data_IF_926153904156
#
_entry.id   IF_926153904156
#
_cell.length_a   1.000
_cell.length_b   1.000
_cell.length_c   1.000
_cell.angle_alpha   90.00
_cell.angle_beta   90.00
_cell.angle_gamma   90.00
#
_symmetry.space_group_name_H-M   'P 1'
#
loop_
_entity.id
_entity.type
_entity.pdbx_description
1 polymer ?
#
# COMPACT_ATOMS: atom_id res chain seq x y z
N UNK A 1 30.11 17.53 -5.10
CA UNK A 1 29.51 16.35 -5.24
C UNK A 1 28.09 15.81 -5.23
N UNK A 2 27.99 16.17 -3.67
CA UNK A 2 26.99 15.89 -3.07
C UNK A 2 25.59 16.50 -4.05
N UNK A 3 25.67 17.60 -4.36
CA UNK A 3 24.46 17.73 -4.63
C UNK A 3 24.11 16.75 -6.28
N UNK A 4 25.26 17.03 -7.12
CA UNK A 4 25.33 16.06 -8.61
C UNK A 4 24.48 14.54 -8.37
N UNK A 5 24.61 14.10 -6.49
CA UNK A 5 24.15 12.67 -6.36
C UNK A 5 22.68 13.13 -6.29
N UNK A 6 22.12 13.86 -5.81
CA UNK A 6 20.75 14.30 -5.13
C UNK A 6 19.92 14.27 -6.38
N UNK A 7 20.80 15.62 -7.62
CA UNK A 7 19.93 15.53 -8.84
C UNK A 7 20.05 14.47 -9.53
N UNK A 8 20.95 13.47 -9.82
CA UNK A 8 20.67 12.19 -10.69
C UNK A 8 20.07 11.50 -10.20
N UNK A 9 19.98 11.25 -8.27
CA UNK A 9 18.57 10.48 -7.45
C UNK A 9 17.15 10.96 -7.97
N UNK A 10 16.72 12.34 -7.90
CA UNK A 10 15.80 12.92 -8.54
C UNK A 10 15.41 12.64 -9.75
N UNK A 11 16.33 12.83 -10.82
CA UNK A 11 16.05 12.35 -12.25
C UNK A 11 15.90 11.12 -12.56
N UNK A 12 16.78 10.19 -12.10
CA UNK A 12 16.20 8.53 -12.04
C UNK A 12 14.71 8.81 -11.64
N UNK A 13 14.42 9.07 -10.60
CA UNK A 13 13.38 8.72 -9.55
C UNK A 13 12.19 9.53 -10.38
N UNK A 14 12.22 10.32 -10.90
CA UNK A 14 10.98 11.39 -11.91
C UNK A 14 11.10 10.65 -13.11
N UNK A 15 11.93 10.00 -14.23
CA UNK A 15 11.64 9.03 -15.18
C UNK A 15 11.18 7.74 -15.03
N UNK A 16 10.95 7.49 -13.38
CA UNK A 16 10.36 6.26 -13.36
C UNK A 16 9.06 6.27 -12.90
N UNK A 17 8.66 7.18 -12.25
CA UNK A 17 7.05 7.82 -12.01
C UNK A 17 6.75 8.30 -13.35
N UNK A 18 7.45 9.07 -14.16
CA UNK A 18 6.95 9.56 -15.11
C UNK A 18 6.27 8.16 -16.11
N UNK A 19 7.12 7.36 -16.27
CA UNK A 19 6.86 6.14 -17.17
C UNK A 19 5.69 5.01 -16.51
N UNK A 20 5.42 5.67 -15.42
CA UNK A 20 4.14 4.79 -14.65
C UNK A 20 2.58 5.54 -15.18
N UNK A 21 2.60 7.12 -15.05
CA UNK A 21 1.55 8.24 -15.01
C UNK A 21 1.12 7.54 -16.39
N UNK A 22 1.48 7.18 -17.68
CA UNK A 22 0.92 7.21 -18.77
C UNK A 22 0.67 8.21 -19.41
N UNK A 23 1.19 9.02 -19.68
CA UNK A 23 0.36 10.39 -20.29
C UNK A 23 -0.12 10.91 -19.48
N UNK A 24 -0.44 10.72 -18.19
CA UNK A 24 -1.80 10.97 -17.36
C UNK A 24 -1.23 12.73 -16.72
N UNK A 25 -2.11 13.84 -16.42
CA UNK A 25 -1.27 14.90 -15.85
C UNK A 25 -0.97 14.94 -14.66
N UNK A 26 0.45 15.01 -14.50
CA UNK A 26 1.01 14.97 -12.54
C UNK A 26 0.67 16.25 -12.32
N UNK A 27 -0.29 17.25 -12.51
CA UNK A 27 -1.03 18.28 -11.28
C UNK A 27 -1.99 17.49 -10.82
N UNK A 28 -2.47 16.41 -11.20
CA UNK A 28 -3.66 15.87 -10.93
C UNK A 28 -3.50 14.41 -9.87
N UNK A 29 -2.22 14.55 -9.81
CA UNK A 29 -1.54 13.46 -8.79
C UNK A 29 -1.52 13.95 -7.42
N UNK A 30 -1.54 12.96 -6.30
CA UNK A 30 -0.78 13.76 -5.07
C UNK A 30 0.51 12.20 -4.80
N UNK A 31 1.43 12.52 -4.49
CA UNK A 31 2.56 11.87 -3.62
C UNK A 31 2.53 11.32 -2.73
N UNK A 32 2.64 10.06 -2.50
CA UNK A 32 2.39 9.96 -0.80
C UNK A 32 4.39 9.27 -0.56
N UNK A 33 4.72 10.15 0.28
CA UNK A 33 5.87 10.26 0.76
C UNK A 33 6.13 8.95 1.96
N UNK A 34 6.94 8.27 1.78
CA UNK A 34 7.17 7.06 3.10
C UNK A 34 8.51 6.01 3.05
N UNK A 35 9.27 5.67 3.91
CA UNK A 35 9.54 5.27 4.11
C UNK A 35 11.06 6.18 5.10
N UNK A 36 12.20 5.82 5.65
CA UNK A 36 13.17 6.28 5.96
C UNK A 36 14.12 8.26 5.50
N UNK A 37 14.21 7.47 4.35
CA UNK A 37 14.46 8.76 3.58
C UNK A 37 13.29 9.35 2.54
N UNK A 38 12.19 9.39 2.61
CA UNK A 38 11.54 9.73 1.89
C UNK A 38 10.80 10.90 1.59
N UNK A 39 11.01 11.67 3.12
CA UNK A 39 9.93 12.83 3.41
C UNK A 39 11.83 14.04 2.71
N UNK A 40 12.92 13.50 2.43
CA UNK A 40 13.96 14.19 2.08
C UNK A 40 14.13 14.50 0.34
N UNK A 41 13.38 14.38 -0.19
CA UNK A 41 13.19 14.38 -1.83
C UNK A 41 11.89 14.33 -2.13
N UNK A 42 10.88 14.27 -1.36
CA UNK A 42 9.50 14.14 -2.32
C UNK A 42 8.81 15.73 -2.73
N UNK A 43 9.13 16.58 -2.12
CA UNK A 43 9.04 18.07 -2.49
C UNK A 43 9.72 18.19 -4.11
N UNK A 44 11.29 18.05 -3.97
CA UNK A 44 12.18 18.08 -5.07
C UNK A 44 11.59 17.16 -6.36
N UNK A 45 11.37 16.12 -6.27
CA UNK A 45 10.59 15.00 -6.79
C UNK A 45 8.76 15.60 -7.66
N UNK A 46 8.12 16.14 -6.53
CA UNK A 46 6.70 16.54 -6.75
C UNK A 46 6.89 17.61 -7.92
N UNK A 47 8.19 18.94 -7.32
CA UNK A 47 8.61 20.16 -8.52
C UNK A 47 8.88 19.33 -9.32
N UNK A 48 9.64 18.65 -10.29
CA UNK A 48 10.22 17.89 -11.09
C UNK A 48 9.35 17.30 -12.27
N UNK A 49 8.14 16.71 -11.49
CA UNK A 49 7.25 16.28 -11.95
C UNK A 49 6.01 17.27 -12.11
N UNK A 50 5.80 18.38 -11.76
CA UNK A 50 4.63 19.03 -11.58
C UNK A 50 3.75 19.02 -10.62
N UNK A 51 4.14 17.96 -9.54
CA UNK A 51 3.34 17.36 -8.64
C UNK A 51 2.41 18.16 -7.85
N UNK A 52 1.44 19.12 -7.40
CA UNK A 52 1.59 20.11 -6.19
C UNK A 52 0.98 19.80 -4.89
N UNK A 53 1.03 18.28 -4.68
CA UNK A 53 0.69 17.90 -3.13
C UNK A 53 1.39 16.59 -2.93
N UNK A 54 1.78 16.63 -1.96
CA UNK A 54 2.54 15.62 -0.80
C UNK A 54 1.91 15.14 0.38
N UNK A 55 1.57 13.69 0.57
CA UNK A 55 1.20 13.46 1.74
C UNK A 55 2.51 12.81 2.65
N UNK A 56 2.54 12.78 3.87
CA UNK A 56 3.42 12.31 4.49
C UNK A 56 2.42 12.03 5.87
N UNK A 57 3.03 10.52 6.45
CA UNK A 57 2.32 9.89 7.71
C UNK A 57 3.09 9.59 9.15
N UNK A 58 2.02 9.95 9.64
CA UNK A 58 3.00 10.01 11.42
C UNK A 58 4.05 8.63 11.24
N UNK A 59 3.56 7.53 10.86
CA UNK A 59 4.16 6.22 10.42
C UNK A 59 4.93 6.03 9.51
N UNK A 60 5.31 7.19 8.72
CA UNK A 60 5.83 6.84 7.27
C UNK A 60 7.34 6.37 7.14
N UNK A 61 7.81 6.27 8.34
CA UNK A 61 9.45 5.50 8.25
C UNK A 61 8.98 4.04 8.04
N UNK A 62 7.96 3.29 8.87
CA UNK A 62 7.80 1.97 8.65
C UNK A 62 6.73 1.68 8.21
N UNK A 63 5.99 2.63 7.36
CA UNK A 63 4.43 2.38 6.28
C UNK A 63 4.41 1.09 6.15
N UNK A 64 5.32 0.37 5.02
CA UNK A 64 4.88 -0.81 4.58
C UNK A 64 4.74 -1.93 6.29
N UNK A 65 5.40 -2.08 6.80
CA UNK A 65 5.22 -2.92 7.59
C UNK A 65 4.15 -2.69 8.62
N UNK A 66 4.01 -1.43 9.38
CA UNK A 66 2.15 -0.98 9.27
C UNK A 66 1.38 -1.42 8.46
N UNK A 67 1.21 -1.13 7.10
CA UNK A 67 0.66 -1.78 6.34
C UNK A 67 0.47 -3.41 6.23
N UNK A 68 1.44 -3.71 6.42
CA UNK A 68 1.09 -5.60 6.62
C UNK A 68 0.72 -5.77 7.55
N UNK A 69 0.49 -4.92 8.56
CA UNK A 69 0.59 -5.43 10.19
C UNK A 69 -1.09 -5.66 10.08
N UNK A 70 -1.51 -5.27 9.21
CA UNK A 70 -3.59 -4.47 8.92
C UNK A 70 -4.23 -5.41 7.83
N UNK A 71 -3.27 -6.36 6.80
CA UNK A 71 -3.83 -7.21 5.92
C UNK A 71 -3.86 -8.27 6.51
N UNK A 72 -4.86 -9.26 6.27
CA UNK A 72 -5.35 -10.52 6.38
C UNK A 72 -4.10 -11.48 6.14
N UNK A 73 -3.88 -12.64 6.91
CA UNK A 73 -3.03 -13.50 6.61
C UNK A 73 -3.65 -14.31 5.55
N UNK A 74 -3.19 -14.43 4.15
CA UNK A 74 -3.51 -15.20 3.12
C UNK A 74 -2.57 -16.05 2.98
N UNK A 75 -2.62 -17.25 2.72
CA UNK A 75 -2.02 -18.33 2.22
C UNK A 75 -2.67 -19.19 0.93
N UNK A 76 -1.79 -19.37 0.09
CA UNK A 76 -2.46 -19.38 -1.54
C UNK A 76 -1.92 -20.81 -2.09
N UNK A 77 -2.87 -21.76 -2.14
CA UNK A 77 -2.44 -23.21 -2.51
C UNK A 77 -3.16 -23.72 -3.66
N UNK A 78 -1.96 -23.74 -4.87
CA UNK A 78 -2.33 -23.58 -6.68
C UNK A 78 -2.35 -25.61 -6.37
N UNK A 79 -3.24 -25.88 -7.25
CA UNK A 79 -3.30 -27.29 -8.07
C UNK A 79 -3.41 -26.69 -9.91
N UNK A 80 -2.75 -27.66 -10.21
CA UNK A 80 -2.70 -27.71 -11.82
C UNK A 80 -3.77 -28.67 -12.45
N UNK A 81 -5.23 -28.79 -12.74
CA UNK A 81 -6.00 -29.85 -13.22
C UNK A 81 -5.82 -30.31 -14.20
N UNK A 82 -5.16 -29.75 -15.57
CA UNK A 82 -4.58 -30.10 -16.43
C UNK A 82 -5.80 -30.89 -17.32
N UNK A 83 -6.89 -30.51 -17.57
CA UNK A 83 -8.13 -30.83 -18.33
C UNK A 83 -8.72 -31.95 -17.78
N UNK A 84 -8.74 -32.44 -16.22
CA UNK A 84 -8.92 -33.85 -15.99
C UNK A 84 -10.37 -32.75 -15.42
N UNK A 85 -11.06 -31.84 -15.05
CA UNK A 85 -11.96 -31.60 -14.50
C UNK A 85 -12.81 -30.48 -15.30
N UNK A 86 -14.01 -30.68 -15.61
CA UNK A 86 -14.37 -29.50 -16.63
C UNK A 86 -15.98 -29.02 -16.04
N UNK A 87 -15.63 -27.41 -15.99
CA UNK A 87 -16.76 -26.89 -15.57
C UNK A 87 -17.91 -27.15 -16.13
N UNK A 88 -19.01 -27.95 -15.65
CA UNK A 88 -20.54 -27.93 -16.81
C UNK A 88 -21.49 -27.14 -16.01
N UNK A 89 -22.31 -26.55 -17.32
CA UNK A 89 -23.35 -25.33 -16.42
C UNK A 89 -22.91 -24.21 -15.57
N UNK A 90 -21.80 -24.07 -15.38
CA UNK A 90 -21.74 -23.25 -14.42
C UNK A 90 -20.76 -23.83 -13.38
N UNK A 91 -21.20 -25.15 -12.77
CA UNK A 91 -20.83 -25.83 -11.95
C UNK A 91 -19.75 -26.63 -11.67
N UNK A 92 -18.76 -26.68 -11.09
CA UNK A 92 -17.69 -27.56 -10.90
C UNK A 92 -17.93 -28.62 -9.44
N UNK A 93 -17.31 -29.63 -9.59
CA UNK A 93 -17.34 -30.85 -8.65
C UNK A 93 -15.93 -30.64 -7.96
N UNK A 94 -16.34 -30.32 -6.90
CA UNK A 94 -14.63 -30.05 -5.84
C UNK A 94 -14.47 -31.30 -5.43
N UNK A 95 -13.31 -31.90 -6.15
CA UNK A 95 -12.71 -33.88 -6.10
C UNK A 95 -12.02 -33.74 -5.05
N UNK A 96 -10.63 -34.71 -4.85
CA UNK A 96 -10.26 -35.11 -4.19
C UNK A 96 -8.68 -33.98 -4.42
N UNK A 97 -8.24 -33.55 -4.98
CA UNK A 97 -7.72 -32.57 -5.27
C UNK A 97 -8.24 -30.73 -4.45
N UNK A 98 -9.33 -31.11 -3.89
CA UNK A 98 -9.86 -29.87 -3.19
C UNK A 98 -9.31 -30.15 -1.30
N UNK A 99 -9.91 -31.83 -1.07
CA UNK A 99 -9.31 -31.87 0.03
C UNK A 99 -8.04 -32.08 0.26
N UNK A 100 -7.07 -32.27 -0.75
CA UNK A 100 -5.63 -32.39 -0.42
C UNK A 100 -4.95 -30.29 -0.24
N UNK A 101 -5.92 -29.87 -1.06
CA UNK A 101 -5.21 -28.19 -0.35
C UNK A 101 -5.59 -27.55 0.98
N UNK A 102 -7.16 -28.45 1.21
CA UNK A 102 -7.99 -27.90 2.40
C UNK A 102 -7.09 -28.66 3.67
N UNK A 103 -6.53 -29.68 3.69
CA UNK A 103 -5.70 -30.66 4.30
C UNK A 103 -4.14 -29.54 4.65
N UNK A 104 -3.70 -29.54 3.33
CA UNK A 104 -2.56 -28.70 3.85
C UNK A 104 -2.28 -27.42 3.83
N UNK A 105 -3.59 -26.60 4.21
CA UNK A 105 -3.82 -25.28 4.20
C UNK A 105 -4.19 -25.20 5.71
N UNK A 106 -4.48 -26.38 6.80
CA UNK A 106 -4.85 -26.87 7.89
C UNK A 106 -3.64 -27.16 8.49
N UNK A 107 -2.37 -28.12 7.94
CA UNK A 107 -1.48 -28.37 8.54
C UNK A 107 -0.43 -27.06 8.67
N UNK A 108 -0.46 -26.15 7.84
CA UNK A 108 0.12 -24.95 7.74
C UNK A 108 0.07 -23.70 8.61
N UNK A 109 -1.20 -23.58 8.60
CA UNK A 109 -2.27 -22.68 9.92
C UNK A 109 -2.06 -23.21 11.23
N UNK A 110 -2.10 -24.40 11.28
CA UNK A 110 -2.12 -24.95 12.73
C UNK A 110 -0.58 -24.73 13.06
N UNK A 111 0.61 -25.13 12.12
CA UNK A 111 2.10 -25.40 12.28
C UNK A 111 2.51 -23.96 12.50
N UNK A 112 1.63 -22.50 12.48
CA UNK A 112 1.93 -21.50 12.43
C UNK A 112 1.23 -20.88 14.15
N UNK A 113 0.76 -21.65 14.56
CA UNK A 113 0.53 -21.20 15.33
C UNK A 113 -1.19 -20.49 15.23
N UNK A 114 -1.81 -20.26 14.48
CA UNK A 114 -2.57 -18.73 14.15
C UNK A 114 -4.11 -19.73 14.26
N UNK A 115 -4.49 -18.67 14.95
CA UNK A 115 -6.32 -18.59 15.25
C UNK A 115 -7.20 -19.31 13.79
N UNK A 116 -7.87 -20.31 14.39
CA UNK A 116 -8.70 -20.34 13.57
C UNK A 116 -10.42 -20.35 13.14
N UNK A 117 -10.87 -19.75 14.25
CA UNK A 117 -12.18 -19.20 14.45
C UNK A 117 -12.69 -18.32 13.25
N UNK A 118 -11.49 -17.33 12.77
CA UNK A 118 -12.53 -17.09 11.84
C UNK A 118 -11.67 -16.77 10.12
N UNK A 119 -11.12 -18.39 9.99
CA UNK A 119 -10.45 -18.62 9.04
C UNK A 119 -11.61 -19.04 8.10
N UNK A 120 -11.65 -18.28 6.58
CA UNK A 120 -12.27 -18.95 5.71
C UNK A 120 -11.81 -19.55 4.33
N UNK A 121 -12.66 -19.72 3.18
CA UNK A 121 -11.75 -19.94 2.50
C UNK A 121 -12.62 -19.82 0.86
N UNK A 122 -11.71 -18.90 -0.06
CA UNK A 122 -11.63 -18.83 -1.53
C UNK A 122 -11.20 -19.45 -2.42
N UNK A 123 -12.03 -19.78 -3.62
CA UNK A 123 -11.71 -20.81 -4.25
C UNK A 123 -11.36 -19.82 -5.56
N UNK A 124 -10.53 -19.69 -6.24
CA UNK A 124 -9.93 -19.30 -7.60
C UNK A 124 -9.99 -19.87 -8.36
N UNK A 125 -10.65 -19.75 -10.01
CA UNK A 125 -10.64 -21.24 -10.82
C UNK A 125 -10.55 -20.84 -12.34
N UNK A 126 -9.62 -21.34 -12.75
CA UNK A 126 -9.48 -20.58 -14.24
C UNK A 126 -9.88 -21.43 -15.36
N UNK A 127 -10.35 -21.27 -16.03
CA UNK A 127 -11.34 -22.07 -17.20
C UNK A 127 -10.83 -21.38 -18.06
N UNK A 128 -10.91 -22.46 -19.08
CA UNK A 128 -10.56 -22.36 -20.53
C UNK A 128 -11.87 -23.06 -21.66
N UNK A 129 -12.35 -21.98 -22.35
CA UNK A 129 -13.24 -22.19 -23.35
C UNK A 129 -13.16 -23.20 -24.53
N UNK A 130 -13.65 -23.95 -25.15
CA UNK A 130 -13.47 -24.38 -26.46
C UNK A 130 -12.67 -23.63 -27.52
N UNK A 131 -12.66 -21.97 -27.42
CA UNK A 131 -11.57 -21.26 -27.99
C UNK A 131 -10.51 -20.69 -27.31
N UNK A 132 -10.00 -21.54 -26.01
CA UNK A 132 -8.93 -21.56 -25.72
C UNK A 132 -8.88 -20.08 -24.87
N UNK A 133 -10.12 -19.65 -24.53
CA UNK A 133 -10.24 -17.99 -24.00
C UNK A 133 -10.30 -18.36 -22.25
N UNK A 134 -9.27 -17.89 -21.70
CA UNK A 134 -9.62 -18.13 -19.93
C UNK A 134 -10.18 -17.27 -19.39
N UNK A 135 -10.84 -17.58 -18.24
CA UNK A 135 -11.56 -16.86 -17.61
C UNK A 135 -12.01 -17.37 -16.08
N UNK A 136 -11.52 -16.39 -15.08
CA UNK A 136 -11.08 -16.14 -13.77
C UNK A 136 -12.23 -16.41 -13.09
N UNK A 137 -12.86 -17.03 -12.13
CA UNK A 137 -14.04 -17.29 -11.76
C UNK A 137 -13.22 -17.08 -9.69
N UNK A 138 -14.19 -16.23 -8.77
CA UNK A 138 -13.94 -16.47 -7.44
C UNK A 138 -15.23 -16.84 -6.85
N UNK A 139 -14.85 -17.58 -5.96
CA UNK A 139 -15.90 -17.99 -4.82
C UNK A 139 -15.79 -18.36 -3.60
N UNK A 140 -16.23 -18.06 -2.22
CA UNK A 140 -16.09 -18.66 -0.87
C UNK A 140 -16.41 -19.84 -0.75
N UNK A 141 -16.00 -20.96 -0.33
CA UNK A 141 -16.03 -22.29 -0.58
C UNK A 141 -16.01 -22.43 1.16
N UNK A 142 -16.94 -23.53 1.44
CA UNK A 142 -16.84 -24.45 2.74
C UNK A 142 -16.07 -25.71 2.57
N UNK A 143 -15.66 -26.19 3.79
CA UNK A 143 -15.04 -27.45 4.02
C UNK A 143 -15.61 -28.91 3.55
N UNK A 144 -16.79 -29.17 3.90
CA UNK A 144 -17.68 -30.18 3.14
C UNK A 144 -18.20 -29.77 2.11
N UNK A 145 -17.97 -28.91 1.19
CA UNK A 145 -18.70 -28.91 -0.17
C UNK A 145 -18.28 -29.55 -1.13
N UNK A 146 -19.20 -30.17 -2.00
CA UNK A 146 -18.79 -31.11 -2.64
C UNK A 146 -18.74 -30.85 -4.12
N UNK A 147 -19.27 -29.38 -4.38
CA UNK A 147 -19.57 -28.37 -5.61
C UNK A 147 -20.12 -27.01 -5.38
N UNK A 148 -19.65 -26.21 -6.36
CA UNK A 148 -19.46 -24.73 -6.54
C UNK A 148 -20.19 -24.48 -7.85
N UNK A 149 -20.89 -23.30 -8.06
CA UNK A 149 -22.20 -22.78 -8.67
C UNK A 149 -20.96 -21.74 -9.09
N UNK A 150 -20.39 -21.47 -10.25
CA UNK A 150 -19.41 -20.06 -10.42
C UNK A 150 -20.26 -18.99 -10.28
N UNK A 151 -20.07 -17.78 -9.92
CA UNK A 151 -20.99 -16.10 -10.30
C UNK A 151 -21.00 -15.94 -11.44
N UNK A 152 -21.52 -16.06 -12.41
CA UNK A 152 -21.81 -15.44 -13.85
C UNK A 152 -21.37 -16.59 -14.96
N UNK A 153 -21.65 -17.95 -14.79
CA UNK A 153 -20.85 -18.42 -15.71
C UNK A 153 -22.24 -20.02 -15.85
N UNK A 154 -23.43 -19.57 -15.29
CA UNK A 154 -24.65 -20.42 -15.50
C UNK A 154 -24.40 -21.08 -17.18
N UNK A 155 -24.02 -20.76 -18.20
CA UNK A 155 -24.26 -21.42 -19.19
C UNK A 155 -22.84 -21.96 -19.72
N UNK A 156 -21.92 -21.46 -19.10
CA UNK A 156 -20.18 -22.04 -19.09
C UNK A 156 -19.75 -23.20 -18.93
N UNK A 157 -19.66 -24.29 -20.04
CA UNK A 157 -18.91 -25.00 -19.77
C UNK A 157 -17.58 -24.90 -20.54
N UNK A 158 -16.15 -25.74 -19.91
CA UNK A 158 -15.04 -25.47 -20.23
C UNK A 158 -13.82 -26.11 -19.35
N UNK A 159 -12.52 -26.57 -19.43
CA UNK A 159 -12.00 -27.22 -18.93
C UNK A 159 -11.31 -25.89 -18.13
N UNK A 160 -11.02 -26.51 -16.32
CA UNK A 160 -10.62 -26.11 -15.44
C UNK A 160 -8.72 -26.23 -15.39
N UNK A 161 -8.39 -25.51 -16.02
CA UNK A 161 -6.50 -25.27 -16.18
C UNK A 161 -6.06 -25.33 -14.88
N UNK A 162 -6.33 -24.38 -13.84
CA UNK A 162 -5.61 -24.21 -12.30
C UNK A 162 -7.07 -23.76 -11.43
N UNK A 163 -6.86 -24.05 -10.35
CA UNK A 163 -7.68 -23.77 -9.43
C UNK A 163 -6.53 -23.19 -7.97
N UNK A 164 -6.90 -22.24 -7.59
CA UNK A 164 -6.02 -21.35 -6.53
C UNK A 164 -7.15 -21.74 -5.05
N UNK A 165 -6.91 -22.41 -3.84
CA UNK A 165 -7.15 -21.86 -2.52
C UNK A 165 -6.41 -21.15 -1.67
N UNK A 166 -7.10 -20.14 -1.52
CA UNK A 166 -7.02 -18.88 -0.60
C UNK A 166 -7.71 -19.26 0.35
N UNK A 167 -6.77 -19.57 1.67
CA UNK A 167 -6.97 -19.56 3.13
C UNK A 167 -6.58 -18.24 3.75
N UNK A 168 -7.71 -17.40 4.37
CA UNK A 168 -8.08 -16.18 4.91
C UNK A 168 -8.26 -15.85 6.08
N UNK A 169 -7.71 -15.58 7.08
CA UNK A 169 -7.73 -15.51 8.37
C UNK A 169 -7.59 -13.44 8.21
N UNK A 170 -8.50 -13.07 8.57
CA UNK A 170 -9.01 -11.54 8.81
C UNK A 170 -7.59 -11.10 9.88
N UNK A 171 -7.59 -9.96 9.69
CA UNK A 171 -6.81 -8.92 10.69
C UNK A 171 -7.92 -8.37 11.68
N UNK A 172 -7.29 -8.91 13.07
CA UNK A 172 -7.98 -8.54 14.37
C UNK A 172 -8.52 -7.19 14.78
N UNK A 173 -7.43 -6.05 13.46
CA UNK A 173 -7.73 -4.40 13.97
C UNK A 173 -7.95 -3.97 13.01
N UNK A 174 -9.17 -3.23 13.20
CA UNK A 174 -9.69 -2.25 11.84
C UNK A 174 -8.82 -0.92 11.98
N UNK A 175 -8.47 -0.41 10.89
CA UNK A 175 -7.20 0.69 10.76
C UNK A 175 -7.96 1.82 11.14
N UNK A 176 -9.25 1.65 11.47
CA UNK A 176 -10.26 3.07 12.13
C UNK A 176 -9.40 2.82 13.53
N UNK A 177 -8.98 2.04 14.05
CA UNK A 177 -8.72 1.67 15.53
C UNK A 177 -7.33 1.64 15.42
N UNK A 178 -6.08 1.37 14.98
CA UNK A 178 -4.82 1.66 14.91
C UNK A 178 -4.33 2.77 15.00
N UNK A 179 -4.84 3.79 13.97
CA UNK A 179 -4.56 4.88 13.79
C UNK A 179 -4.93 6.44 14.63
N UNK A 180 -5.66 6.33 15.47
CA UNK A 180 -5.93 6.84 16.85
C UNK A 180 -4.76 6.87 17.89
N UNK A 181 -4.39 5.90 18.33
CA UNK A 181 -3.43 5.48 19.39
C UNK A 181 -2.00 6.13 18.62
N UNK A 182 -1.96 6.44 17.80
CA UNK A 182 -0.33 6.54 17.59
C UNK A 182 -0.23 8.36 17.70
N UNK A 183 -0.82 8.91 17.49
CA UNK A 183 -1.10 10.70 17.76
C UNK A 183 -0.63 10.90 19.52
N UNK A 184 0.50 11.41 19.42
CA UNK A 184 0.71 11.71 20.97
C UNK A 184 0.23 13.38 20.98
N UNK A 185 0.13 13.42 22.70
CA UNK A 185 -0.77 14.78 22.95
C UNK A 185 0.06 16.13 23.53
N UNK A 186 1.46 15.79 22.94
CA UNK A 186 2.12 17.27 23.44
C UNK A 186 2.08 17.77 22.27
N UNK A 187 1.46 18.73 22.54
CA UNK A 187 1.18 19.71 21.21
C UNK A 187 2.56 21.00 21.77
N UNK A 188 3.41 21.31 20.26
CA UNK A 188 4.36 22.43 20.58
C UNK A 188 4.56 22.93 19.05
N UNK A 189 3.96 24.00 18.57
CA UNK A 189 4.22 24.96 17.76
C UNK A 189 5.55 25.57 17.43
N UNK A 190 6.41 25.54 18.71
CA UNK A 190 7.83 26.62 18.20
C UNK A 190 8.91 25.65 17.68
N UNK A 191 9.51 26.23 16.73
CA UNK A 191 10.83 25.45 16.69
C UNK A 191 12.14 25.14 17.72
N UNK A 192 12.24 23.75 17.50
CA UNK A 192 12.94 22.96 18.77
C UNK A 192 14.51 23.51 18.04
N UNK A 193 14.75 23.92 17.16
CA UNK A 193 16.33 24.37 16.94
C UNK A 193 16.19 24.87 15.08
N UNK A 194 17.53 25.46 14.91
CA UNK A 194 18.11 25.73 13.51
C UNK A 194 18.90 25.05 13.05
N UNK A 195 18.99 24.66 11.51
CA UNK A 195 20.08 23.81 10.67
C UNK A 195 20.10 24.56 9.63
N UNK A 196 21.40 24.67 9.25
CA UNK A 196 21.98 25.47 8.13
C UNK A 196 21.96 24.12 6.65
N UNK A 197 20.82 25.05 5.87
CA UNK A 197 19.88 23.74 4.67
C UNK A 197 21.09 24.58 3.11
N UNK A 198 21.22 24.14 2.48
CA UNK A 198 21.80 24.42 1.15
C UNK A 198 20.33 24.30 0.03
N UNK A 199 19.61 25.07 0.14
CA UNK A 199 18.23 24.89 -0.61
C UNK A 199 18.62 25.84 -2.27
N UNK A 200 19.47 26.49 -2.16
CA UNK A 200 20.23 26.83 -3.23
C UNK A 200 21.55 27.12 -3.26
N UNK A 201 22.46 27.83 -3.87
CA UNK A 201 23.95 27.89 -3.75
C UNK A 201 23.96 28.25 -2.17
N UNK A 202 23.80 29.19 -1.27
CA UNK A 202 24.12 29.61 -0.59
C UNK A 202 23.05 28.70 0.76
N UNK A 203 23.79 28.89 2.06
CA UNK A 203 23.51 27.91 2.97
C UNK A 203 21.99 28.72 3.72
N UNK A 204 20.93 28.32 4.58
CA UNK A 204 20.25 29.26 4.79
C UNK A 204 19.85 28.62 6.42
N UNK A 205 19.91 29.33 7.22
CA UNK A 205 19.55 28.93 8.74
C UNK A 205 18.07 28.45 8.72
N UNK A 206 17.48 27.34 8.84
CA UNK A 206 16.00 26.74 8.53
C UNK A 206 15.29 25.93 9.99
N UNK A 207 14.67 26.64 10.29
CA UNK A 207 13.73 26.44 11.47
C UNK A 207 13.24 24.76 11.61
N UNK A 208 13.88 23.81 12.21
CA UNK A 208 13.75 22.88 12.65
C UNK A 208 12.19 22.29 14.09
N UNK A 209 11.53 21.83 13.66
CA UNK A 209 10.24 21.41 14.35
C UNK A 209 10.15 19.44 14.43
N UNK A 210 9.44 19.29 15.74
CA UNK A 210 9.05 18.53 15.91
C UNK A 210 8.09 17.35 15.53
N UNK A 211 8.01 16.61 14.53
CA UNK A 211 6.82 16.16 14.05
C UNK A 211 5.56 15.55 14.96
N UNK A 212 5.75 15.19 15.55
CA UNK A 212 5.20 14.44 16.78
C UNK A 212 4.33 15.34 18.26
N UNK A 213 4.78 16.53 17.73
CA UNK A 213 4.26 17.65 18.79
C UNK A 213 3.21 18.39 17.71
N UNK A 214 3.55 18.33 16.49
CA UNK A 214 2.55 19.54 15.80
C UNK A 214 1.24 18.58 16.00
N UNK A 215 0.17 20.18 16.60
CA UNK A 215 -0.89 19.52 16.32
C UNK A 215 -2.08 19.69 15.28
N UNK A 216 -3.26 18.75 14.98
CA UNK A 216 -3.73 19.19 13.54
C UNK A 216 -4.56 19.96 13.70
N UNK A 217 -3.83 20.86 12.23
CA UNK A 217 -4.40 22.22 11.87
C UNK A 217 -3.10 22.67 11.72
N UNK A 218 -2.37 22.51 12.48
CA UNK A 218 -0.81 23.39 11.98
C UNK A 218 -0.90 23.40 10.46
N UNK A 219 -0.69 24.97 10.49
CA UNK A 219 -0.07 25.64 9.06
C UNK A 219 1.26 25.99 9.09
N UNK A 220 2.39 25.94 8.05
CA UNK A 220 3.47 26.66 8.18
C UNK A 220 3.89 26.48 6.59
N UNK A 221 4.40 27.61 6.63
CA UNK A 221 5.18 28.26 5.00
C UNK A 221 6.54 27.43 4.91
N UNK A 222 7.02 27.03 4.39
CA UNK A 222 8.48 26.55 4.16
C UNK A 222 9.07 28.17 3.73
N UNK A 223 10.74 27.68 4.55
CA UNK A 223 11.40 26.68 4.36
C UNK A 223 11.26 26.55 5.67
N UNK A 224 11.51 24.73 5.84
CA UNK A 224 11.40 24.17 7.76
C UNK A 224 11.49 22.83 7.12
N UNK A 225 11.88 22.41 8.81
CA UNK A 225 12.62 21.02 8.43
C UNK A 225 11.20 20.38 9.85
N UNK A 226 10.76 19.02 9.51
CA UNK A 226 10.23 18.58 10.07
C UNK A 226 10.99 16.84 10.71
N UNK A 227 11.40 17.12 11.62
CA UNK A 227 12.42 15.96 12.13
C UNK A 227 11.21 15.12 12.95
N UNK A 228 11.02 13.41 12.75
CA UNK A 228 10.41 12.60 13.23
C UNK A 228 11.44 11.54 13.74
N UNK A 229 10.87 10.79 14.60
CA UNK A 229 12.11 9.90 15.34
C UNK A 229 13.05 8.99 13.92
N UNK A 230 12.19 8.23 13.10
CA UNK A 230 13.30 7.77 11.90
C UNK A 230 12.97 8.84 10.78
N UNK A 231 12.84 9.91 10.47
CA UNK A 231 12.31 10.43 9.25
C UNK A 231 12.70 11.51 9.57
N UNK A 232 12.42 12.76 8.22
CA UNK A 232 13.14 14.21 8.16
C UNK A 232 12.65 14.22 6.90
N UNK A 233 11.58 15.51 6.93
CA UNK A 233 10.27 15.68 5.58
C UNK A 233 11.63 17.32 5.66
N UNK A 234 11.85 17.77 4.09
CA UNK A 234 12.38 18.79 3.77
C UNK A 234 11.40 19.63 3.45
N UNK A 235 10.38 20.80 3.48
CA UNK A 235 9.36 21.52 3.10
C UNK A 235 10.27 22.95 2.66
N UNK A 236 10.76 23.18 1.23
CA UNK A 236 11.22 24.29 0.15
C UNK A 236 10.54 25.60 0.80
N UNK A 237 11.01 26.83 0.51
CA UNK A 237 10.02 28.37 0.29
C UNK A 237 8.59 27.80 -0.28
N UNK A 238 8.90 27.24 -1.17
CA UNK A 238 7.45 26.98 -2.48
C UNK A 238 6.28 26.80 -2.30
N UNK A 239 6.85 25.48 -0.78
CA UNK A 239 5.81 24.86 -0.36
C UNK A 239 5.29 25.18 1.02
N UNK A 240 3.76 24.76 1.34
CA UNK A 240 3.16 25.12 2.77
C UNK A 240 2.80 23.67 3.32
N UNK A 241 3.48 23.83 4.51
CA UNK A 241 3.40 22.19 5.09
C UNK A 241 2.10 22.40 6.41
N UNK A 242 1.06 21.69 6.08
CA UNK A 242 -0.69 21.45 6.95
C UNK A 242 -0.09 19.53 7.33
N UNK A 243 -0.83 20.24 8.81
CA UNK A 243 -1.13 18.65 9.31
C UNK A 243 -2.69 18.62 9.35
N UNK A 244 -3.09 17.62 8.80
CA UNK A 244 -4.58 17.26 8.90
C UNK A 244 -5.15 16.91 10.18
N UNK A 245 -6.69 16.27 10.14
CA UNK A 245 -7.31 15.94 11.34
C UNK A 245 -6.98 14.33 11.79
N UNK A 246 -6.27 13.63 11.33
CA UNK A 246 -5.89 12.37 10.86
C UNK A 246 -4.13 12.11 11.11
N UNK A 247 -3.85 13.41 11.44
CA UNK A 247 -2.47 13.96 12.13
C UNK A 247 -1.26 13.61 10.42
N UNK A 248 -1.69 13.45 9.32
CA UNK A 248 -1.17 13.32 8.24
C UNK A 248 -0.54 14.72 7.76
N UNK A 249 1.20 15.25 7.65
CA UNK A 249 1.40 15.65 6.89
C UNK A 249 1.43 16.27 5.44
N UNK A 250 0.87 17.22 4.98
CA UNK A 250 0.52 17.72 4.06
C UNK A 250 1.24 18.69 3.47
N UNK A 251 1.83 18.51 2.51
CA UNK A 251 2.67 19.20 1.56
C UNK A 251 1.70 19.80 0.09
N UNK A 252 1.63 20.99 0.46
CA UNK A 252 1.16 21.74 -0.87
C UNK A 252 1.61 23.01 -1.72
N UNK A 253 1.99 23.03 -2.87
CA UNK A 253 2.51 24.23 -3.66
C UNK A 253 1.44 24.69 -4.40
N UNK A 254 1.42 25.97 -4.11
CA UNK A 254 0.77 26.90 -4.57
C UNK A 254 0.68 27.08 -5.98
N UNK A 255 -0.33 27.50 -7.07
CA UNK A 255 0.34 27.92 -8.76
C UNK A 255 1.15 28.83 -8.94
N UNK A 256 1.57 29.13 -9.35
CA UNK A 256 2.48 29.84 -9.69
C UNK A 256 1.87 30.99 -10.31
#
# INVERSE_FOLDING_TARGET
LARRVVDCLKDTLAAAITSQLKGENPADWTLFAFGGAGGLYTAMLAESLGIRQVYTFPVGSVFSAFGSSLLDVVHVYEYCLADQVHLTNGRLALGGWFRELLDQARKDIVGEDLGTDHLHFRLQIEVADDKGITTVFETDVTQNQESVDLPGAAEMNGAVIMVRLKAIIPAETPLSEALPSMIKTETRTAPTGERSVFWSDVAENTPIYRGESLPAGTSMQGPLIIEHEYTTILTPRSWRYRIDAAGNGIMEREPA
#
